data_IF_139296819960
#
_entry.id   IF_139296819960
#
_cell.length_a   1.000
_cell.length_b   1.000
_cell.length_c   1.000
_cell.angle_alpha   90.00
_cell.angle_beta   90.00
_cell.angle_gamma   90.00
#
_symmetry.space_group_name_H-M   'P 1'
#
loop_
_entity.id
_entity.type
_entity.pdbx_description
1 polymer ?
#
# COMPACT_ATOMS: atom_id res chain seq x y z
N UNK A 1 19.90 -17.16 -1.64
CA UNK A 1 19.78 -16.17 -0.72
C UNK A 1 19.59 -14.68 -2.07
N UNK A 2 18.63 -14.17 -1.88
CA UNK A 2 18.35 -12.94 -2.47
C UNK A 2 18.93 -11.66 -1.54
N UNK A 3 19.80 -11.32 -2.88
CA UNK A 3 20.64 -10.23 -1.92
C UNK A 3 19.31 -8.72 -2.23
N UNK A 4 19.45 -8.22 -0.62
CA UNK A 4 18.27 -7.21 -0.58
C UNK A 4 19.40 -6.17 -0.06
N UNK A 5 18.71 -4.89 -0.80
CA UNK A 5 19.25 -3.17 -0.57
C UNK A 5 18.89 -2.80 0.88
N UNK A 6 19.75 -2.20 1.70
CA UNK A 6 18.95 -1.68 2.54
C UNK A 6 18.80 -0.13 2.18
N UNK A 7 17.30 0.03 2.43
CA UNK A 7 16.63 1.51 1.74
C UNK A 7 15.90 2.06 3.26
N UNK A 8 16.13 3.40 3.29
CA UNK A 8 15.62 4.35 4.09
C UNK A 8 14.23 4.17 4.63
N UNK A 9 13.34 3.61 3.32
CA UNK A 9 11.77 3.15 2.89
C UNK A 9 11.41 1.78 4.68
N UNK A 10 12.70 1.15 4.60
CA UNK A 10 12.94 -0.05 5.34
C UNK A 10 12.66 0.21 6.86
N UNK A 11 12.97 1.68 7.02
CA UNK A 11 13.27 2.08 8.39
C UNK A 11 12.32 3.05 8.80
N UNK A 12 11.83 3.62 7.85
CA UNK A 12 10.49 4.45 7.84
C UNK A 12 9.16 3.75 8.02
N UNK A 13 8.89 2.21 7.21
CA UNK A 13 8.22 1.37 7.73
C UNK A 13 8.25 0.72 8.76
N UNK A 14 9.29 -0.03 9.35
CA UNK A 14 9.65 -0.20 10.98
C UNK A 14 8.56 0.77 11.90
N UNK A 15 9.11 1.99 11.72
CA UNK A 15 8.39 3.03 12.30
C UNK A 15 7.01 3.44 12.20
N UNK A 16 6.34 2.91 11.35
CA UNK A 16 4.69 3.34 10.90
C UNK A 16 4.19 2.35 11.23
N UNK A 17 4.98 1.09 11.14
CA UNK A 17 4.01 -0.28 11.54
C UNK A 17 3.82 0.02 13.07
N UNK A 18 5.33 0.30 13.99
CA UNK A 18 4.81 0.49 15.39
C UNK A 18 3.65 2.04 16.34
N UNK A 19 3.55 2.63 14.87
CA UNK A 19 2.77 3.92 15.63
C UNK A 19 1.40 3.30 16.21
N UNK A 20 0.93 3.36 16.98
CA UNK A 20 -0.66 3.01 17.41
C UNK A 20 -1.08 4.34 16.60
N UNK A 21 -0.95 5.56 16.44
CA UNK A 21 -1.73 6.13 15.62
C UNK A 21 -1.16 6.12 14.01
N UNK A 22 -0.77 5.22 13.37
CA UNK A 22 -0.48 5.75 11.86
C UNK A 22 -1.43 5.43 11.22
N UNK A 23 -1.89 5.75 9.92
CA UNK A 23 -2.51 5.90 9.30
C UNK A 23 -2.50 5.34 7.80
N UNK A 24 -3.41 4.67 7.12
CA UNK A 24 -2.94 4.03 5.82
C UNK A 24 -1.84 5.01 4.85
N UNK A 25 -0.91 4.40 4.15
CA UNK A 25 -0.08 4.88 3.99
C UNK A 25 0.10 4.72 2.53
N UNK A 26 0.68 5.88 1.49
CA UNK A 26 0.77 6.04 0.20
C UNK A 26 2.58 5.63 0.18
N UNK A 27 3.05 4.68 -0.48
CA UNK A 27 4.36 5.12 -1.10
C UNK A 27 4.09 5.79 -2.30
N UNK A 28 4.92 6.50 -3.06
CA UNK A 28 4.82 7.31 -4.34
C UNK A 28 6.36 7.75 -4.21
N UNK A 29 6.62 7.68 -5.92
CA UNK A 29 7.83 7.54 -6.59
C UNK A 29 7.59 7.12 -7.89
N UNK A 30 8.38 7.04 -8.95
CA UNK A 30 9.08 6.73 -10.08
C UNK A 30 8.93 5.09 -9.76
N UNK A 31 8.74 4.66 -11.50
CA UNK A 31 8.75 2.97 -11.83
C UNK A 31 9.60 2.73 -11.44
N UNK A 32 10.68 1.44 -11.02
CA UNK A 32 11.18 0.96 -11.23
C UNK A 32 12.48 0.66 -9.88
N UNK A 33 11.94 1.60 -8.89
CA UNK A 33 12.73 2.15 -8.00
C UNK A 33 12.65 1.60 -6.79
N UNK A 34 12.01 0.35 -6.96
CA UNK A 34 12.36 -0.48 -5.83
C UNK A 34 10.44 -0.44 -4.67
N UNK A 35 9.74 0.07 -4.69
CA UNK A 35 8.55 0.38 -4.25
C UNK A 35 8.19 -0.80 -3.49
N UNK A 36 7.71 -1.68 -4.64
CA UNK A 36 7.33 -2.95 -4.43
C UNK A 36 7.61 -3.94 -3.67
N UNK A 37 8.95 -3.81 -4.16
CA UNK A 37 10.15 -4.68 -3.52
C UNK A 37 10.22 -4.84 -2.06
N UNK A 38 10.76 -3.51 -1.75
CA UNK A 38 10.63 -3.28 -0.16
C UNK A 38 9.14 -3.23 0.67
N UNK A 39 8.05 -2.98 -0.55
CA UNK A 39 7.03 -3.20 0.52
C UNK A 39 7.04 -4.84 0.67
N UNK A 40 7.40 -5.99 -0.02
CA UNK A 40 7.25 -6.95 0.33
C UNK A 40 7.78 -7.54 1.17
N UNK A 41 9.49 -7.07 1.15
CA UNK A 41 10.16 -7.38 2.35
C UNK A 41 9.54 -6.86 3.92
N UNK A 42 8.66 -5.47 3.88
CA UNK A 42 8.55 -5.18 5.35
C UNK A 42 6.97 -6.36 5.33
N UNK A 43 6.12 -6.84 4.18
CA UNK A 43 5.03 -7.83 4.30
C UNK A 43 5.48 -8.87 5.45
N UNK A 44 6.69 -9.50 4.87
CA UNK A 44 7.21 -10.39 6.23
C UNK A 44 6.81 -10.58 7.54
N UNK A 45 6.45 -9.47 7.72
CA UNK A 45 6.57 -9.03 9.67
C UNK A 45 4.66 -9.13 9.86
N UNK A 46 4.51 -9.69 8.65
CA UNK A 46 2.41 -9.79 8.77
C UNK A 46 2.73 -11.21 8.78
N UNK A 47 1.55 -12.20 9.70
CA UNK A 47 1.08 -13.30 9.50
C UNK A 47 0.61 -13.66 7.84
N UNK A 48 -0.72 -12.15 7.38
CA UNK A 48 -0.99 -12.50 6.40
C UNK A 48 -0.43 -11.15 5.50
N UNK A 49 -0.82 -11.30 4.00
CA UNK A 49 -0.13 -10.54 3.08
C UNK A 49 -1.32 -10.61 1.94
N UNK A 50 -2.15 -9.05 1.62
CA UNK A 50 -2.90 -9.26 0.81
C UNK A 50 -2.57 -8.25 -0.29
N UNK A 51 -1.71 -8.85 -1.44
CA UNK A 51 -1.59 -7.89 -2.65
C UNK A 51 -2.51 -7.95 -3.84
N UNK A 52 -2.86 -6.71 -4.26
CA UNK A 52 -3.74 -6.47 -5.62
C UNK A 52 -3.09 -5.25 -6.50
N UNK A 53 -2.70 -5.80 -7.38
CA UNK A 53 -2.17 -5.10 -8.42
C UNK A 53 -3.14 -4.32 -9.44
N UNK A 54 -3.39 -3.28 -9.59
CA UNK A 54 -5.02 -2.57 -10.20
C UNK A 54 -4.50 -2.80 -11.80
N UNK A 55 -3.57 -2.43 -12.52
CA UNK A 55 -2.70 -2.81 -13.45
C UNK A 55 -2.98 -4.59 -14.20
N UNK A 56 -1.64 -5.17 -13.65
CA UNK A 56 -1.72 -6.64 -14.15
C UNK A 56 -3.01 -6.93 -13.70
N UNK A 57 -4.05 -7.41 -12.53
CA UNK A 57 -4.97 -7.65 -11.76
C UNK A 57 -6.20 -7.33 -12.44
N UNK A 58 -7.11 -6.34 -13.61
CA UNK A 58 -7.82 -5.77 -13.27
C UNK A 58 -8.85 -5.96 -13.09
N UNK A 59 -9.48 -7.54 -13.09
CA UNK A 59 -10.78 -7.92 -12.26
C UNK A 59 -10.87 -7.50 -10.33
N UNK A 60 -9.87 -6.83 -10.11
CA UNK A 60 -9.74 -6.17 -8.78
C UNK A 60 -10.27 -4.54 -8.69
N UNK A 61 -10.55 -3.80 -10.56
CA UNK A 61 -10.80 -2.16 -10.04
C UNK A 61 -12.42 -2.44 -9.89
N UNK A 62 -13.42 -3.90 -9.73
CA UNK A 62 -14.56 -3.86 -9.52
C UNK A 62 -14.57 -3.94 -8.04
N UNK A 63 -13.55 -3.80 -7.03
CA UNK A 63 -13.99 -4.10 -5.86
C UNK A 63 -14.70 -3.06 -5.02
N UNK A 64 -14.67 -1.80 -5.38
CA UNK A 64 -15.28 -0.64 -4.69
C UNK A 64 -17.06 -0.35 -5.19
N UNK A 65 -17.57 -1.60 -6.20
CA UNK A 65 -18.90 -1.19 -6.27
C UNK A 65 -19.66 -1.03 -5.65
N UNK A 66 -19.75 -1.90 -4.70
CA UNK A 66 -20.69 -1.90 -3.44
C UNK A 66 -20.62 -1.14 -2.10
N UNK A 67 -18.99 -0.18 -2.55
CA UNK A 67 -19.01 0.74 -1.33
C UNK A 67 -17.57 0.48 -1.02
N UNK A 68 -17.28 1.72 -0.41
CA UNK A 68 -15.78 1.85 0.17
C UNK A 68 -14.89 1.33 1.98
N UNK A 69 -16.43 0.89 2.20
CA UNK A 69 -15.93 0.09 3.51
C UNK A 69 -15.07 -0.71 3.71
N UNK A 70 -14.66 -1.01 4.67
CA UNK A 70 -13.69 -2.49 4.65
C UNK A 70 -14.36 -3.67 4.44
N UNK A 71 -15.55 -4.08 5.17
CA UNK A 71 -16.89 -4.94 5.34
C UNK A 71 -16.85 -5.30 4.06
N UNK A 72 -16.98 -3.91 2.80
CA UNK A 72 -17.49 -3.87 1.49
C UNK A 72 -16.42 -4.65 0.70
N UNK A 73 -15.25 -3.72 0.90
CA UNK A 73 -14.17 -3.97 0.07
C UNK A 73 -13.16 -5.41 0.09
N UNK A 74 -13.30 -5.65 1.57
CA UNK A 74 -12.58 -7.28 1.71
C UNK A 74 -13.91 -8.52 0.99
N UNK A 75 -15.23 -7.91 1.21
CA UNK A 75 -15.96 -8.91 0.58
C UNK A 75 -15.89 -9.13 -1.04
N UNK A 76 -15.97 -8.08 -2.08
CA UNK A 76 -15.75 -8.29 -2.97
C UNK A 76 -14.21 -8.52 -2.91
N UNK A 77 -13.23 -8.46 -2.73
CA UNK A 77 -11.76 -9.24 -3.14
C UNK A 77 -12.20 -10.93 -2.74
N UNK A 78 -13.03 -10.80 -1.47
CA UNK A 78 -12.96 -12.49 -1.27
C UNK A 78 -14.13 -13.15 -2.02
N UNK A 79 -14.94 -12.12 -2.89
CA UNK A 79 -15.44 -12.82 -4.18
C UNK A 79 -14.37 -13.57 -5.13
N UNK A 80 -13.49 -12.48 -5.24
CA UNK A 80 -12.59 -12.86 -6.28
C UNK A 80 -11.26 -13.79 -6.41
N UNK A 81 -10.54 -13.68 -4.62
CA UNK A 81 -9.84 -14.70 -4.35
C UNK A 81 -10.23 -14.98 -2.86
N UNK A 82 -11.19 -15.95 -3.35
CA UNK A 82 -11.38 -16.82 -1.60
C UNK A 82 -9.95 -16.91 -0.69
N UNK A 83 -8.92 -17.52 -1.39
CA UNK A 83 -8.06 -18.02 -0.26
C UNK A 83 -7.59 -16.76 0.50
N UNK A 84 -7.22 -16.01 -0.19
CA UNK A 84 -6.99 -14.50 0.79
C UNK A 84 -7.52 -14.67 2.30
N UNK A 85 -7.01 -14.07 2.85
CA UNK A 85 -7.76 -14.20 4.66
C UNK A 85 -7.02 -12.68 5.55
N UNK A 86 -8.58 -12.57 5.66
CA UNK A 86 -8.29 -11.08 6.80
C UNK A 86 -8.35 -11.34 7.98
N UNK A 87 -7.72 -11.18 8.70
CA UNK A 87 -7.48 -11.13 10.31
C UNK A 87 -7.22 -10.51 11.03
N UNK A 88 -7.98 -9.20 11.73
CA UNK A 88 -7.73 -8.68 12.21
C UNK A 88 -6.49 -8.16 13.39
N UNK A 89 -5.65 -6.58 12.91
CA UNK A 89 -4.39 -6.58 12.97
C UNK A 89 -3.18 -7.66 13.07
N UNK A 90 -3.26 -8.78 12.01
CA UNK A 90 -2.31 -9.87 11.27
C UNK A 90 -2.09 -9.53 10.09
N UNK A 91 -2.43 -8.42 9.24
CA UNK A 91 -2.74 -8.73 8.05
C UNK A 91 -2.25 -7.48 6.98
N UNK A 92 -1.41 -7.08 6.18
CA UNK A 92 -1.04 -5.96 5.55
C UNK A 92 -2.12 -6.24 4.31
N UNK A 93 -2.40 -4.86 3.71
CA UNK A 93 -3.30 -4.92 2.49
C UNK A 93 -2.23 -3.86 1.71
N UNK A 94 -1.92 -4.53 0.37
CA UNK A 94 -0.96 -3.46 -0.32
C UNK A 94 -1.98 -3.33 -1.93
N UNK A 95 -2.33 -2.15 -1.76
CA UNK A 95 -2.95 -1.69 -3.61
C UNK A 95 -2.19 -0.95 -3.76
N UNK A 96 -1.78 -1.72 -5.14
CA UNK A 96 -0.44 -1.55 -5.98
C UNK A 96 -0.83 -1.39 -7.05
N UNK A 97 -0.14 -0.11 -7.66
CA UNK A 97 -0.77 0.49 -8.83
C UNK A 97 -1.43 1.42 -8.85
N UNK A 98 -2.06 2.52 -7.85
CA UNK A 98 -3.12 2.87 -7.32
C UNK A 98 -3.78 3.34 -7.72
N UNK A 99 -2.42 4.20 -9.09
CA UNK A 99 -3.07 5.54 -10.10
C UNK A 99 -4.16 4.63 -11.17
N UNK A 100 -4.13 3.16 -11.07
CA UNK A 100 -5.13 3.21 -11.80
C UNK A 100 -6.45 2.84 -11.73
N UNK A 101 -6.54 2.59 -10.30
CA UNK A 101 -8.21 2.38 -9.53
C UNK A 101 -8.00 4.21 -8.59
N UNK A 102 -8.36 5.20 -8.65
CA UNK A 102 -8.65 6.53 -8.32
C UNK A 102 -9.64 6.20 -7.24
N UNK A 103 -10.71 5.36 -6.99
CA UNK A 103 -11.82 4.69 -5.97
C UNK A 103 -10.54 4.50 -4.72
N UNK A 104 -9.54 3.71 -4.98
CA UNK A 104 -8.78 3.33 -4.08
C UNK A 104 -8.59 4.50 -2.79
N UNK A 105 -7.88 5.67 -3.07
CA UNK A 105 -7.92 6.29 -2.55
C UNK A 105 -9.01 6.76 -1.45
N UNK A 106 -10.09 6.52 -2.27
CA UNK A 106 -11.96 6.58 -0.91
C UNK A 106 -11.82 6.25 -0.38
N UNK A 107 -11.04 4.65 -0.53
CA UNK A 107 -11.44 3.80 0.86
C UNK A 107 -10.74 4.08 2.17
N UNK A 108 -9.26 4.77 1.61
CA UNK A 108 -8.67 4.83 3.01
C UNK A 108 -9.10 5.23 4.28
N UNK A 109 -10.18 6.30 4.07
CA UNK A 109 -10.67 7.37 5.24
C UNK A 109 -11.40 5.87 5.96
N UNK A 110 -11.83 4.93 5.08
CA UNK A 110 -12.77 4.07 5.91
C UNK A 110 -11.92 3.13 7.01
N UNK A 111 -10.96 2.56 5.81
CA UNK A 111 -9.85 1.70 6.75
C UNK A 111 -9.18 2.62 7.75
N UNK A 112 -8.70 3.71 7.75
CA UNK A 112 -8.51 4.20 9.17
C UNK A 112 -9.59 4.28 10.34
N UNK A 113 -10.58 5.02 10.08
CA UNK A 113 -11.75 4.41 11.29
C UNK A 113 -11.88 3.27 11.68
N UNK A 114 -11.90 2.31 10.48
CA UNK A 114 -11.92 1.09 11.19
C UNK A 114 -11.01 0.46 11.88
N UNK A 115 -9.98 0.74 11.45
CA UNK A 115 -8.35 0.43 12.49
C UNK A 115 -7.89 -1.28 12.16
N UNK A 116 -8.85 -2.50 12.12
CA UNK A 116 -8.02 -3.40 12.17
C UNK A 116 -7.09 -4.03 10.97
N UNK A 117 -6.69 -3.36 10.19
CA UNK A 117 -6.06 -3.70 9.21
C UNK A 117 -5.08 -2.51 8.25
N UNK A 118 -3.99 -3.12 8.75
CA UNK A 118 -2.90 -2.02 7.73
C UNK A 118 -2.89 -1.94 6.17
N UNK A 119 -2.78 -0.76 5.56
CA UNK A 119 -3.38 -0.73 4.16
C UNK A 119 -1.90 0.46 3.83
N UNK A 120 -1.53 -0.04 3.07
CA UNK A 120 -0.21 0.29 2.26
C UNK A 120 -0.35 1.01 0.87
N UNK A 121 -0.69 1.59 0.05
CA UNK A 121 -0.89 1.81 -1.80
C UNK A 121 0.41 2.38 -2.05
N UNK A 122 0.76 2.06 -3.38
CA UNK A 122 1.99 2.12 -3.69
C UNK A 122 1.20 2.72 -5.63
N UNK A 123 2.22 3.73 -6.24
CA UNK A 123 1.89 3.87 -6.96
C UNK A 123 3.27 5.12 -7.58
N UNK A 124 3.09 5.25 -8.93
CA UNK A 124 3.85 6.09 -9.86
C UNK A 124 3.16 7.72 -9.87
N UNK A 125 4.04 8.05 -10.25
CA UNK A 125 3.56 9.89 -10.31
C UNK A 125 3.50 10.43 -11.86
N UNK A 126 3.54 9.44 -12.47
CA UNK A 126 3.67 9.54 -14.17
C UNK A 126 2.11 9.24 -14.66
N UNK A 127 1.80 10.56 -15.15
CA UNK A 127 0.61 10.37 -15.86
C UNK A 127 -0.36 10.35 -15.01
N UNK A 128 -0.79 10.98 -13.99
CA UNK A 128 -2.24 11.27 -12.92
C UNK A 128 -1.90 12.74 -12.52
N UNK A 129 -2.98 13.36 -12.15
CA UNK A 129 -2.96 14.42 -11.34
C UNK A 129 -2.74 13.96 -10.00
N UNK A 130 -1.97 13.32 -9.35
CA UNK A 130 -1.57 12.36 -8.11
C UNK A 130 -2.33 13.51 -6.45
N UNK A 131 -2.63 14.82 -6.51
CA UNK A 131 -2.90 15.33 -5.64
C UNK A 131 -4.27 15.26 -5.79
N UNK A 132 -5.27 15.53 -7.12
CA UNK A 132 -6.20 16.04 -6.96
C UNK A 132 -6.98 13.88 -6.63
N UNK A 133 -6.53 13.31 -7.12
CA UNK A 133 -6.82 11.71 -7.32
C UNK A 133 -6.87 11.30 -5.59
N UNK A 134 -5.44 11.89 -4.88
CA UNK A 134 -6.11 11.97 -3.08
C UNK A 134 -6.41 12.99 -2.35
N UNK A 135 -6.54 13.61 -2.56
CA UNK A 135 -7.62 14.97 -2.05
C UNK A 135 -8.63 14.05 -1.09
N UNK A 136 -9.52 13.34 -1.52
CA UNK A 136 -10.86 12.85 -0.83
C UNK A 136 -10.12 12.24 0.76
N UNK A 137 -8.57 11.83 0.85
CA UNK A 137 -8.23 11.42 1.87
C UNK A 137 -7.26 12.16 2.82
N UNK A 138 -7.69 12.91 2.13
CA UNK A 138 -6.69 13.93 3.54
C UNK A 138 -6.90 14.40 4.61
N UNK A 139 -5.92 13.36 5.59
CA UNK A 139 -6.18 13.52 6.90
C UNK A 139 -6.24 12.49 7.38
N UNK A 140 -6.86 11.37 6.63
CA UNK A 140 -6.88 9.74 6.67
C UNK A 140 -5.79 8.63 6.17
N UNK A 141 -4.67 9.69 5.51
CA UNK A 141 -3.62 9.23 4.82
C UNK A 141 -2.51 9.59 5.20
N UNK A 142 -1.14 8.91 5.11
CA UNK A 142 0.38 9.46 5.38
C UNK A 142 0.65 9.09 3.46
N UNK A 143 1.76 10.32 3.17
CA UNK A 143 2.07 10.35 2.22
C UNK A 143 4.12 9.94 2.24
N UNK A 144 4.72 8.75 1.76
CA UNK A 144 6.14 8.87 1.54
C UNK A 144 6.51 8.54 0.16
N UNK A 145 7.41 9.73 -0.34
CA UNK A 145 8.06 9.81 -1.37
C UNK A 145 9.58 8.88 -1.53
N UNK A 146 9.30 7.68 -2.17
CA UNK A 146 10.43 7.06 -2.17
C UNK A 146 11.31 7.22 -3.73
N UNK A 147 12.04 7.96 -3.82
CA UNK A 147 13.44 8.27 -4.53
C UNK A 147 14.58 6.98 -5.00
N UNK A 148 14.74 7.47 -6.34
CA UNK A 148 16.02 6.28 -6.65
C UNK A 148 17.04 6.27 -5.60
N UNK A 149 17.40 4.75 -5.66
CA UNK A 149 18.85 5.21 -4.87
C UNK A 149 19.80 6.03 -4.38
N UNK A 150 20.23 6.50 -3.43
CA UNK A 150 20.65 7.82 -3.18
C UNK A 150 22.51 7.41 -2.29
N UNK A 151 23.26 8.40 -2.49
CA UNK A 151 24.34 7.89 -2.17
C UNK A 151 24.31 7.36 -0.87
N UNK A 152 23.85 7.77 -0.04
CA UNK A 152 23.89 6.85 1.41
C UNK A 152 23.82 5.57 1.39
N UNK A 153 22.43 5.24 0.47
CA UNK A 153 21.91 3.88 0.36
C UNK A 153 22.65 2.94 -0.56
N UNK A 154 23.46 3.68 -1.44
CA UNK A 154 24.88 2.71 -2.36
C UNK A 154 25.69 2.67 -1.14
N UNK A 155 26.10 3.18 -0.43
CA UNK A 155 27.24 2.73 0.56
C UNK A 155 26.79 1.82 1.67
N UNK A 156 25.44 1.55 2.22
CA UNK A 156 25.20 0.84 3.03
C UNK A 156 24.98 -0.96 2.05
N UNK A 157 25.02 -0.58 0.63
CA UNK A 157 25.38 -1.72 -0.23
C UNK A 157 26.58 -2.40 -0.49
N UNK A 158 27.65 -1.95 -0.08
CA UNK A 158 29.03 -2.43 -0.28
C UNK A 158 29.43 -2.91 1.42
#
# INVERSE_FOLDING_TARGET
MEYKLRRKVDDFLRHWKQNPDKMPLIIKGARQIGKTSSIKHFAESYKHFIEINFITEPQYLKIFSSGYSPENVIKEISLINPEFKFVPNETLILFDEMQACPDCATCLKFFKIDGRYDVICSGSLLGINYEEVTSVSVGFKEDYQMNSLDFEEFLWAK
#
